data_IF_682952097071
#
_entry.id   IF_682952097071
#
_cell.length_a   1.000
_cell.length_b   1.000
_cell.length_c   1.000
_cell.angle_alpha   90.00
_cell.angle_beta   90.00
_cell.angle_gamma   90.00
#
_symmetry.space_group_name_H-M   'P 1'
#
loop_
_entity.id
_entity.type
_entity.pdbx_description
1 polymer ?
#
# COMPACT_ATOMS: atom_id res chain seq x y z
N UNK A 1 -7.19 8.22 -1.20
CA UNK A 1 -6.02 7.15 -1.23
C UNK A 1 -5.71 7.15 0.16
N UNK A 2 -5.78 6.00 1.09
CA UNK A 2 -4.98 5.26 1.97
C UNK A 2 -4.23 5.42 2.64
N UNK A 3 -3.11 4.31 1.74
CA UNK A 3 -1.58 4.33 2.48
C UNK A 3 -1.01 3.76 0.99
N UNK A 4 0.26 4.22 0.67
CA UNK A 4 1.29 3.57 -0.18
C UNK A 4 2.05 2.04 0.43
N UNK A 5 2.56 1.60 -0.66
CA UNK A 5 3.37 0.11 0.31
C UNK A 5 4.32 0.44 -0.79
N UNK A 6 5.58 0.38 0.04
CA UNK A 6 6.72 0.04 0.00
C UNK A 6 7.47 -0.93 0.10
N UNK A 7 8.32 -1.78 -1.00
CA UNK A 7 8.33 -3.08 -0.68
C UNK A 7 10.03 -3.21 -0.35
N UNK A 8 10.72 -4.10 0.39
CA UNK A 8 11.92 -3.91 0.66
C UNK A 8 12.67 -5.25 0.61
N UNK A 9 13.15 -5.86 0.52
CA UNK A 9 14.13 -6.95 0.13
C UNK A 9 14.18 -7.44 2.11
N UNK A 10 14.61 -6.15 2.92
CA UNK A 10 15.19 -6.44 4.49
C UNK A 10 14.08 -5.37 4.81
N UNK A 11 13.40 -5.60 6.07
CA UNK A 11 12.88 -4.76 6.53
C UNK A 11 13.46 -3.54 7.54
N UNK A 12 14.37 -4.50 8.07
CA UNK A 12 15.21 -3.41 9.26
C UNK A 12 15.99 -2.43 8.65
N UNK A 13 16.85 -3.34 7.28
CA UNK A 13 17.55 -2.06 6.10
C UNK A 13 16.33 -1.47 5.53
N UNK A 14 14.79 -1.41 4.99
CA UNK A 14 13.86 -0.71 4.63
C UNK A 14 14.08 0.40 5.69
N UNK A 15 13.69 0.32 7.18
CA UNK A 15 13.48 1.34 8.08
C UNK A 15 14.82 2.11 8.05
N UNK A 16 16.03 1.83 8.11
CA UNK A 16 17.26 2.48 8.11
C UNK A 16 17.15 3.34 6.96
N UNK A 17 16.56 2.29 5.48
CA UNK A 17 16.97 3.65 4.50
C UNK A 17 16.21 4.58 4.66
N UNK A 18 15.16 4.67 4.98
CA UNK A 18 13.78 5.37 5.14
C UNK A 18 14.43 6.87 6.25
N UNK A 19 14.70 6.24 7.37
CA UNK A 19 15.32 6.84 8.37
C UNK A 19 16.68 8.32 7.82
N UNK A 20 17.50 7.61 7.28
CA UNK A 20 18.24 8.31 6.82
C UNK A 20 17.78 8.94 5.38
N UNK A 21 16.80 8.73 4.71
CA UNK A 21 16.10 9.87 3.62
C UNK A 21 15.18 11.05 3.92
N UNK A 22 14.59 10.50 4.77
CA UNK A 22 13.71 11.18 5.27
C UNK A 22 13.93 11.76 6.95
N UNK A 23 14.79 11.58 7.89
CA UNK A 23 15.31 12.19 8.46
C UNK A 23 13.86 11.24 9.69
N UNK A 24 12.85 10.62 9.65
CA UNK A 24 11.59 10.03 9.88
C UNK A 24 12.00 8.76 10.03
N UNK A 25 12.06 7.84 11.37
CA UNK A 25 12.04 6.51 11.48
C UNK A 25 10.99 5.86 11.60
N UNK A 26 10.71 4.81 10.86
CA UNK A 26 9.16 3.80 10.78
C UNK A 26 9.62 3.05 11.63
N UNK A 27 8.50 3.05 12.47
CA UNK A 27 7.70 1.95 13.49
C UNK A 27 7.23 0.82 13.30
N UNK A 28 7.85 -0.31 13.45
CA UNK A 28 7.40 -1.45 13.63
C UNK A 28 6.00 -1.53 13.96
N UNK A 29 5.33 -2.48 12.91
CA UNK A 29 3.68 -2.25 13.03
C UNK A 29 3.48 -3.49 13.52
N UNK A 30 4.14 -4.95 12.70
CA UNK A 30 3.50 -5.80 13.31
C UNK A 30 3.67 -6.93 12.05
N UNK A 31 3.60 -8.19 12.87
CA UNK A 31 3.41 -9.22 11.29
C UNK A 31 2.29 -9.77 10.92
N UNK A 32 2.04 -10.19 9.67
CA UNK A 32 0.58 -10.45 9.18
C UNK A 32 0.33 -12.07 8.80
N UNK A 33 -0.23 -12.63 10.20
CA UNK A 33 -0.53 -13.98 10.23
C UNK A 33 -0.71 -14.51 8.88
N UNK A 34 -0.32 -15.97 9.05
CA UNK A 34 -0.53 -16.69 7.26
C UNK A 34 -0.14 -15.72 6.29
N UNK A 35 0.36 -14.81 6.06
CA UNK A 35 0.59 -14.02 4.89
C UNK A 35 1.71 -13.52 4.35
N UNK A 36 3.04 -14.31 5.38
CA UNK A 36 4.12 -14.42 5.18
C UNK A 36 4.99 -12.73 5.00
N UNK A 37 4.89 -12.17 5.72
CA UNK A 37 4.68 -10.65 5.21
C UNK A 37 5.12 -9.84 6.63
N UNK A 38 5.54 -9.01 6.77
CA UNK A 38 5.99 -7.98 8.18
C UNK A 38 6.27 -6.21 7.77
N UNK A 39 5.86 -5.77 8.93
CA UNK A 39 6.06 -4.08 8.50
C UNK A 39 6.17 -3.04 9.17
N UNK A 40 6.34 -1.92 8.65
CA UNK A 40 6.82 -0.90 9.59
C UNK A 40 6.11 0.35 9.07
N UNK A 41 5.69 1.16 9.53
CA UNK A 41 4.83 2.33 9.37
C UNK A 41 5.21 3.92 9.78
N UNK A 42 5.15 4.35 8.80
CA UNK A 42 5.22 6.23 8.78
C UNK A 42 3.99 6.95 8.20
N UNK A 43 3.75 7.77 9.23
CA UNK A 43 2.32 9.08 8.59
C UNK A 43 2.82 9.87 7.36
N UNK A 44 2.03 10.01 7.11
CA UNK A 44 1.94 10.90 5.45
C UNK A 44 1.44 12.13 5.96
N UNK A 45 0.75 12.38 6.68
CA UNK A 45 -0.18 13.10 6.81
C UNK A 45 -1.69 12.93 6.70
N UNK A 46 -2.59 13.55 7.38
CA UNK A 46 -4.19 13.06 7.27
C UNK A 46 -4.36 11.68 7.92
N UNK A 47 -4.86 10.85 7.25
CA UNK A 47 -5.26 9.87 7.20
C UNK A 47 -4.89 9.09 6.27
N UNK A 48 -3.28 9.09 5.75
CA UNK A 48 -2.21 8.67 4.85
C UNK A 48 -1.00 7.92 5.64
N UNK A 49 -0.77 6.86 5.37
CA UNK A 49 0.77 6.46 5.78
C UNK A 49 1.79 5.94 4.36
N UNK A 50 2.63 5.56 5.18
CA UNK A 50 3.30 4.66 4.36
C UNK A 50 3.85 3.30 4.82
N UNK A 51 3.32 2.16 3.83
CA UNK A 51 3.49 0.84 4.74
C UNK A 51 4.81 0.59 3.83
N UNK A 52 5.85 0.10 4.14
CA UNK A 52 7.42 -0.72 4.54
C UNK A 52 7.17 -1.83 4.98
N UNK A 53 6.96 -2.86 3.89
CA UNK A 53 6.73 -4.05 3.76
C UNK A 53 7.73 -5.12 3.32
N UNK A 54 8.38 -5.96 4.09
CA UNK A 54 9.49 -7.56 3.25
C UNK A 54 8.65 -8.41 3.78
N UNK A 55 9.14 -9.46 3.12
CA UNK A 55 9.00 -10.98 3.60
C UNK A 55 9.40 -11.43 5.49
N UNK A 56 8.60 -12.11 5.82
CA UNK A 56 9.00 -12.39 7.07
C UNK A 56 9.68 -13.32 7.34
N UNK A 57 10.85 -13.39 7.53
CA UNK A 57 11.38 -14.88 7.74
C UNK A 57 11.20 -15.96 8.62
N UNK A 58 10.33 -15.40 9.80
CA UNK A 58 10.01 -16.25 11.30
C UNK A 58 8.26 -17.14 10.34
N UNK A 59 7.96 -16.41 9.10
CA UNK A 59 6.68 -17.12 8.26
C UNK A 59 7.19 -17.73 6.99
N UNK A 60 8.01 -18.93 7.49
CA UNK A 60 8.70 -19.62 5.98
C UNK A 60 7.19 -20.30 5.19
N UNK A 61 6.73 -21.29 5.77
CA UNK A 61 5.45 -22.04 5.72
C UNK A 61 4.48 -20.83 5.09
N UNK A 62 4.06 -19.79 5.02
CA UNK A 62 2.91 -18.93 4.48
C UNK A 62 2.47 -19.36 2.95
N UNK A 63 1.43 -20.10 3.22
CA UNK A 63 0.42 -20.70 2.19
C UNK A 63 0.26 -19.82 0.97
N UNK A 64 0.63 -18.65 1.25
CA UNK A 64 0.26 -17.39 0.28
C UNK A 64 1.13 -15.88 0.40
N UNK A 65 1.86 -15.21 -0.28
CA UNK A 65 1.99 -14.14 -0.07
C UNK A 65 1.29 -12.94 -0.50
N UNK A 66 0.54 -11.85 0.32
CA UNK A 66 -0.14 -10.75 0.03
C UNK A 66 0.81 -10.08 -1.19
N UNK A 67 2.07 -9.72 -1.58
CA UNK A 67 2.51 -9.40 -2.25
C UNK A 67 3.69 -10.58 -2.90
N UNK A 68 3.16 -11.02 -3.96
CA UNK A 68 4.21 -12.16 -4.44
C UNK A 68 5.45 -11.49 -5.05
N UNK A 69 5.43 -10.50 -5.73
CA UNK A 69 6.57 -9.63 -6.20
C UNK A 69 8.01 -9.52 -4.77
N UNK A 70 7.28 -9.30 -3.60
CA UNK A 70 8.61 -8.96 -2.86
C UNK A 70 9.37 -10.09 -3.03
N UNK A 71 9.08 -11.78 -3.32
CA UNK A 71 10.41 -12.83 -3.68
C UNK A 71 11.25 -12.33 -4.20
N UNK A 72 11.16 -11.48 -5.68
CA UNK A 72 11.91 -10.98 -6.33
C UNK A 72 12.48 -9.57 -6.54
N UNK A 73 12.22 -9.01 -4.96
CA UNK A 73 12.77 -7.79 -4.84
C UNK A 73 14.06 -7.10 -4.81
N UNK A 74 14.73 -6.84 -5.49
CA UNK A 74 16.25 -6.90 -5.17
C UNK A 74 16.50 -5.54 -5.18
N UNK A 75 15.56 -4.35 -5.04
CA UNK A 75 15.81 -3.03 -4.60
C UNK A 75 14.57 -2.62 -3.99
N UNK A 76 14.39 -1.80 -2.92
CA UNK A 76 13.02 -0.86 -2.58
C UNK A 76 12.71 -0.09 -4.09
N UNK A 77 11.14 -0.21 -3.54
CA UNK A 77 10.22 0.38 -4.49
C UNK A 77 8.88 0.46 -3.86
N UNK A 78 8.07 1.49 -4.50
CA UNK A 78 6.43 1.66 -4.11
C UNK A 78 6.14 0.07 -5.30
N UNK A 79 5.77 -0.69 -4.93
CA UNK A 79 4.68 -2.11 -5.28
C UNK A 79 3.50 -1.94 -5.43
N UNK A 80 2.70 -1.37 -4.60
CA UNK A 80 1.13 -1.25 -4.20
C UNK A 80 0.83 0.08 -3.28
N UNK A 81 -0.59 0.06 -4.14
CA UNK A 81 -1.18 1.60 -2.77
C UNK A 81 -2.29 1.27 -2.96
N UNK A 82 -3.47 1.54 -1.74
CA UNK A 82 -4.53 1.22 -1.45
C UNK A 82 -5.40 2.32 -1.24
N UNK A 83 -6.58 2.32 -1.64
CA UNK A 83 -7.73 2.84 -1.38
C UNK A 83 -8.75 2.92 -0.24
N UNK A 84 -9.04 3.47 0.96
CA UNK A 84 -9.84 3.57 1.53
C UNK A 84 -11.60 3.31 0.95
N UNK A 85 -12.72 2.03 0.98
CA UNK A 85 -13.69 2.43 0.50
C UNK A 85 -14.50 2.01 2.05
N UNK A 86 -15.64 2.33 1.83
CA UNK A 86 -16.95 1.81 3.21
C UNK A 86 -17.47 0.51 3.16
N UNK A 87 -16.99 0.01 1.35
CA UNK A 87 -18.12 -1.11 0.97
C UNK A 87 -17.45 -1.81 -0.13
N UNK A 88 -16.60 -2.47 0.18
CA UNK A 88 -16.07 -3.87 -0.74
C UNK A 88 -16.66 -4.37 -1.82
N UNK A 89 -18.01 -4.80 -1.46
CA UNK A 89 -18.90 -5.30 -2.40
C UNK A 89 -19.48 -4.20 -3.17
N UNK A 90 -19.99 -3.30 -2.78
CA UNK A 90 -19.91 -2.60 -4.08
C UNK A 90 -18.87 -1.99 -5.43
N UNK A 91 -17.52 -2.04 -4.54
CA UNK A 91 -16.54 -2.08 -5.11
C UNK A 91 -15.87 -3.04 -5.88
N UNK A 92 -16.40 -4.46 -5.73
CA UNK A 92 -16.08 -5.47 -6.16
C UNK A 92 -17.30 -5.51 -7.61
N UNK A 93 -18.45 -4.93 -7.50
CA UNK A 93 -19.67 -4.87 -8.50
C UNK A 93 -19.01 -3.85 -9.57
N UNK A 94 -18.22 -2.74 -9.16
CA UNK A 94 -18.04 -1.93 -10.28
C UNK A 94 -16.83 -2.12 -10.90
N UNK A 95 -15.55 -3.02 -10.42
CA UNK A 95 -14.46 -3.81 -10.99
C UNK A 95 -15.39 -4.78 -12.06
N UNK A 96 -16.33 -5.74 -11.56
CA UNK A 96 -16.85 -6.44 -12.86
C UNK A 96 -17.54 -5.93 -14.10
N UNK A 97 -18.24 -4.88 -13.74
CA UNK A 97 -18.38 -4.12 -14.36
C UNK A 97 -17.75 -3.25 -15.56
N UNK A 98 -16.13 -3.75 -15.30
CA UNK A 98 -15.38 -3.09 -16.18
C UNK A 98 -14.32 -4.57 -17.08
N UNK A 99 -15.27 -5.70 -16.23
CA UNK A 99 -14.40 -6.92 -16.60
C UNK A 99 -13.04 -6.57 -16.28
N UNK A 100 -12.90 -6.70 -14.75
CA UNK A 100 -11.94 -6.69 -14.34
C UNK A 100 -11.89 -7.57 -12.79
N UNK A 101 -11.33 -9.16 -12.80
CA UNK A 101 -11.44 -9.91 -11.78
C UNK A 101 -11.02 -9.19 -10.39
N UNK A 102 -11.73 -9.68 -9.52
CA UNK A 102 -11.48 -9.51 -7.98
C UNK A 102 -10.95 -10.73 -6.78
N UNK A 103 -10.56 -10.33 -5.96
CA UNK A 103 -9.67 -11.47 -5.04
C UNK A 103 -9.87 -10.88 -3.93
N UNK A 104 -11.11 -11.34 -3.21
CA UNK A 104 -11.65 -11.05 -1.50
C UNK A 104 -13.05 -10.87 -1.83
N UNK A 105 -13.48 -9.72 -0.80
CA UNK A 105 -13.04 -9.26 0.43
C UNK A 105 -12.44 -10.65 1.20
N UNK A 106 -11.09 -10.38 1.67
CA UNK A 106 -10.10 -11.08 2.47
C UNK A 106 -10.05 -10.46 3.77
N UNK A 107 -10.38 -10.87 5.02
CA UNK A 107 -10.27 -10.55 6.15
C UNK A 107 -9.05 -10.57 6.49
N UNK A 108 -8.12 -9.67 7.40
CA UNK A 108 -6.96 -9.17 8.02
C UNK A 108 -6.73 -8.31 9.73
N UNK A 109 -5.85 -8.86 10.33
CA UNK A 109 -6.13 -8.33 11.26
C UNK A 109 -4.49 -8.53 12.33
N UNK A 110 -4.09 -7.54 12.90
CA UNK A 110 -3.28 -7.54 13.73
C UNK A 110 -3.19 -6.82 15.22
N UNK A 111 -2.34 -7.18 15.94
CA UNK A 111 -2.08 -6.77 17.03
C UNK A 111 -1.16 -5.78 17.24
N UNK A 112 -2.15 -4.44 17.93
CA UNK A 112 -1.50 -3.36 17.87
C UNK A 112 -0.38 -3.14 19.45
N UNK A 113 0.55 -2.16 19.61
CA UNK A 113 1.43 -2.07 20.81
C UNK A 113 0.47 -2.26 22.04
N UNK A 114 -0.58 -1.23 22.33
CA UNK A 114 -1.40 -1.09 23.28
C UNK A 114 -2.56 -2.29 23.65
N UNK A 115 -2.38 -3.27 22.77
CA UNK A 115 -3.15 -4.62 23.00
C UNK A 115 -4.62 -4.84 22.04
N UNK A 116 -4.87 -3.58 21.56
CA UNK A 116 -6.40 -3.73 20.61
C UNK A 116 -5.84 -4.30 19.11
N UNK A 117 -6.69 -4.95 18.85
CA UNK A 117 -6.81 -5.16 17.56
C UNK A 117 -7.38 -4.65 16.00
N UNK A 118 -6.55 -4.19 15.99
CA UNK A 118 -6.61 -3.43 14.06
C UNK A 118 -7.13 -4.31 13.38
N UNK A 119 -8.54 -4.12 12.58
CA UNK A 119 -8.99 -5.40 11.66
C UNK A 119 -9.54 -4.44 10.31
N UNK A 120 -9.68 -4.99 9.13
CA UNK A 120 -9.90 -4.65 8.28
C UNK A 120 -10.33 -6.07 6.88
N UNK A 121 -10.68 -5.56 5.74
CA UNK A 121 -11.20 -6.18 5.05
C UNK A 121 -10.33 -5.62 3.56
N UNK A 122 -9.29 -6.42 2.59
CA UNK A 122 -9.46 -6.11 1.43
C UNK A 122 -9.48 -6.85 0.39
N UNK A 123 -9.70 -6.32 -0.69
CA UNK A 123 -10.34 -6.42 -1.66
C UNK A 123 -9.20 -6.13 -3.03
N UNK A 124 -8.25 -7.17 -3.50
CA UNK A 124 -7.68 -7.37 -4.81
C UNK A 124 -8.15 -7.29 -6.51
N UNK A 125 -7.78 -6.19 -6.93
CA UNK A 125 -7.85 -6.53 -8.66
C UNK A 125 -7.32 -7.50 -8.74
N UNK A 126 -7.73 -8.21 -10.06
CA UNK A 126 -6.52 -9.46 -10.83
C UNK A 126 -7.04 -9.57 -11.97
N UNK A 127 -6.37 -9.99 -13.11
CA UNK A 127 -6.17 -10.35 -14.44
C UNK A 127 -4.76 -9.31 -15.12
N UNK A 128 -4.78 -9.33 -16.08
CA UNK A 128 -3.55 -8.94 -17.21
C UNK A 128 -3.69 -7.58 -17.41
N UNK A 129 -4.56 -6.71 -16.96
CA UNK A 129 -3.73 -5.21 -16.71
C UNK A 129 -4.38 -4.83 -15.84
N UNK A 130 -3.92 -5.28 -14.75
CA UNK A 130 -4.19 -4.83 -13.39
C UNK A 130 -2.50 -3.93 -12.73
N UNK A 131 -1.87 -4.01 -13.13
CA UNK A 131 -0.42 -3.40 -12.81
C UNK A 131 -0.74 -1.62 -12.69
N UNK A 132 -0.31 -1.21 -11.53
CA UNK A 132 -0.80 0.06 -11.70
C UNK A 132 -1.96 0.45 -10.47
N UNK A 133 -2.93 -0.50 -10.96
CA UNK A 133 -4.32 -0.22 -10.41
C UNK A 133 -3.89 -0.80 -8.92
N UNK A 134 -4.66 0.05 -8.00
CA UNK A 134 -5.08 -0.15 -6.10
C UNK A 134 -5.70 -0.94 -5.99
N UNK A 135 -5.32 -1.87 -4.85
CA UNK A 135 -6.29 -2.37 -3.83
C UNK A 135 -6.93 -1.60 -2.54
N UNK A 136 -8.09 -2.32 -2.87
CA UNK A 136 -9.16 -1.94 -1.96
C UNK A 136 -9.07 -2.17 -0.44
N UNK A 137 -9.45 -1.11 0.52
CA UNK A 137 -9.41 -1.44 1.90
C UNK A 137 -10.45 -1.03 2.42
N UNK A 138 -11.04 -1.89 3.80
CA UNK A 138 -12.28 -1.59 4.45
C UNK A 138 -11.91 -1.73 5.64
N UNK A 139 -11.91 -0.60 6.84
CA UNK A 139 -11.28 -0.65 8.38
C UNK A 139 -12.41 -1.05 8.71
N UNK A 140 -12.49 -2.11 9.38
CA UNK A 140 -13.66 -1.87 10.07
C UNK A 140 -13.59 -0.97 11.74
N UNK A 141 -15.08 -0.84 11.82
CA UNK A 141 -15.38 0.81 12.55
C UNK A 141 -15.23 0.30 13.89
N UNK A 142 -14.42 2.04 14.67
CA UNK A 142 -13.79 1.44 15.71
C UNK A 142 -12.84 1.20 15.90
N UNK A 143 -12.29 0.85 15.07
CA UNK A 143 -10.15 0.53 14.97
C UNK A 143 -9.82 2.27 14.87
N UNK A 144 -8.86 2.53 15.22
CA UNK A 144 -7.88 3.50 15.06
C UNK A 144 -7.33 3.17 13.84
N UNK A 145 -6.70 4.47 13.20
CA UNK A 145 -6.26 3.99 11.99
C UNK A 145 -4.58 4.38 11.82
N UNK A 146 -4.19 3.30 11.32
CA UNK A 146 -2.67 2.95 11.07
C UNK A 146 -1.69 4.72 11.09
N UNK A 147 -2.26 5.27 10.79
CA UNK A 147 -2.00 7.25 10.21
C UNK A 147 -1.95 7.69 11.80
N UNK A 148 -2.63 7.38 12.89
CA UNK A 148 -3.01 8.00 13.92
C UNK A 148 -1.88 8.00 15.36
N UNK A 149 -1.01 6.62 15.16
CA UNK A 149 -0.05 6.25 15.78
C UNK A 149 0.82 5.80 15.14
N UNK A 150 0.98 5.86 13.87
CA UNK A 150 2.46 6.20 12.84
C UNK A 150 3.53 7.27 12.93
N UNK A 151 4.63 7.15 13.32
CA UNK A 151 5.77 8.55 13.33
C UNK A 151 5.51 9.25 12.56
N UNK A 152 5.06 10.67 12.88
CA UNK A 152 5.09 11.88 11.80
C UNK A 152 5.92 12.71 11.81
N UNK A 153 6.29 13.58 10.77
CA UNK A 153 6.93 14.32 10.16
C UNK A 153 7.30 14.27 8.89
N UNK A 154 6.65 13.12 8.09
CA UNK A 154 6.25 13.65 6.12
C UNK A 154 5.11 13.68 6.08
N UNK A 155 5.25 14.19 5.03
CA UNK A 155 3.90 14.38 4.14
C UNK A 155 3.47 14.31 3.06
N UNK A 156 2.42 13.69 2.07
CA UNK A 156 2.71 13.36 1.05
C UNK A 156 2.20 14.58 -0.27
N UNK A 157 3.27 15.05 -0.89
CA UNK A 157 3.14 16.08 -1.68
C UNK A 157 2.82 16.02 -3.05
N UNK A 158 3.08 14.16 -3.70
CA UNK A 158 2.05 14.43 -4.70
C UNK A 158 2.29 12.44 -4.90
N UNK A 159 1.29 11.93 -5.70
CA UNK A 159 1.25 10.52 -5.91
C UNK A 159 0.77 10.95 -7.50
N UNK A 160 1.61 9.95 -8.65
CA UNK A 160 1.47 9.55 -9.75
C UNK A 160 1.39 8.03 -9.89
N UNK A 161 0.58 7.92 -10.98
CA UNK A 161 0.71 6.19 -11.62
C UNK A 161 1.00 6.34 -13.03
N UNK A 162 2.49 6.43 -13.01
CA UNK A 162 3.02 5.73 -14.43
C UNK A 162 2.10 4.82 -15.06
N UNK A 163 1.75 5.16 -16.62
CA UNK A 163 1.66 4.03 -16.90
C UNK A 163 1.29 3.97 -18.81
N UNK A 164 1.57 3.26 -19.50
CA UNK A 164 1.74 2.99 -20.64
C UNK A 164 0.66 3.04 -22.08
N UNK A 165 -0.92 3.10 -20.95
CA UNK A 165 -2.45 3.32 -21.71
C UNK A 165 -3.08 3.73 -20.77
N UNK A 166 -2.81 5.62 -21.05
CA UNK A 166 -3.24 6.63 -19.58
C UNK A 166 -4.85 6.53 -19.65
N UNK A 167 -5.43 6.52 -21.28
CA UNK A 167 -6.65 6.77 -21.34
C UNK A 167 -7.20 5.21 -20.68
N UNK A 168 -6.82 4.54 -20.84
CA UNK A 168 -7.93 3.12 -20.58
C UNK A 168 -7.03 3.69 -18.72
N UNK A 169 -6.36 3.53 -18.22
CA UNK A 169 -5.81 3.71 -16.63
C UNK A 169 -6.65 4.80 -16.08
N UNK A 170 -7.33 6.18 -16.79
CA UNK A 170 -8.07 6.75 -15.54
C UNK A 170 -9.07 6.37 -16.40
N UNK A 171 -9.75 5.88 -17.51
CA UNK A 171 -11.34 5.28 -17.60
C UNK A 171 -11.07 4.28 -16.52
N UNK A 172 -10.18 3.46 -16.20
CA UNK A 172 -11.17 2.54 -14.85
C UNK A 172 -11.06 3.05 -13.67
N UNK A 173 -9.92 3.91 -13.10
CA UNK A 173 -9.77 4.56 -12.27
C UNK A 173 -11.25 5.36 -12.22
N UNK A 174 -11.68 5.99 -13.15
CA UNK A 174 -12.77 7.09 -12.60
C UNK A 174 -14.19 5.77 -12.76
N UNK A 175 -13.79 4.67 -12.92
CA UNK A 175 -15.03 3.74 -13.40
C UNK A 175 -14.94 2.63 -11.74
N UNK A 176 -13.68 2.43 -11.41
CA UNK A 176 -13.64 2.57 -9.93
C UNK A 176 -14.33 3.27 -8.77
N UNK A 177 -14.36 4.83 -9.46
CA UNK A 177 -14.45 5.74 -8.11
C UNK A 177 -13.36 6.10 -7.42
N UNK A 178 -12.06 6.02 -8.62
CA UNK A 178 -10.81 6.62 -7.71
C UNK A 178 -10.19 7.77 -7.98
N UNK A 179 -9.76 8.63 -7.86
CA UNK A 179 -8.69 9.39 -8.27
C UNK A 179 -7.61 9.51 -8.07
N UNK A 180 -6.69 9.47 -9.42
CA UNK A 180 -5.52 9.52 -9.38
C UNK A 180 -4.68 10.41 -9.92
N UNK A 181 -3.89 10.79 -10.17
CA UNK A 181 -3.13 11.57 -11.17
C UNK A 181 -2.33 10.32 -11.90
N UNK A 182 -2.18 10.12 -13.56
CA UNK A 182 -2.07 9.42 -14.25
C UNK A 182 -1.17 10.11 -15.36
N UNK A 183 -0.01 9.73 -15.72
CA UNK A 183 1.03 10.34 -16.32
C UNK A 183 1.54 9.55 -17.44
N UNK A 184 2.00 9.75 -18.21
CA UNK A 184 2.46 8.99 -19.65
C UNK A 184 4.04 8.00 -19.63
N UNK A 185 3.79 6.86 -19.38
CA UNK A 185 5.15 6.02 -19.45
C UNK A 185 5.31 5.32 -20.03
N UNK A 186 7.04 4.59 -20.53
CA UNK A 186 7.06 3.48 -21.12
C UNK A 186 6.70 2.30 -20.18
N UNK A 187 6.97 2.40 -19.66
CA UNK A 187 6.87 0.99 -18.39
C UNK A 187 5.36 1.30 -17.19
N UNK A 188 4.99 0.77 -16.63
CA UNK A 188 4.04 0.83 -15.48
C UNK A 188 5.05 1.30 -14.00
N UNK A 189 5.25 2.33 -13.28
CA UNK A 189 5.45 2.58 -12.06
C UNK A 189 4.39 3.30 -11.37
N UNK A 190 4.48 3.18 -10.22
CA UNK A 190 4.43 4.40 -9.01
C UNK A 190 5.09 4.86 -8.13
N UNK A 191 4.71 6.57 -8.74
CA UNK A 191 5.86 7.06 -7.80
C UNK A 191 5.39 8.00 -7.13
N UNK A 192 5.53 8.44 -6.00
CA UNK A 192 5.26 9.95 -4.80
C UNK A 192 6.65 10.64 -4.74
N UNK A 193 5.73 11.90 -4.07
CA UNK A 193 7.14 12.78 -3.47
C UNK A 193 6.83 13.23 -2.01
N UNK A 194 7.70 13.79 -0.96
CA UNK A 194 7.18 13.47 0.44
C UNK A 194 7.88 14.54 0.58
N UNK A 195 7.48 15.79 1.14
CA UNK A 195 8.03 16.29 2.23
C UNK A 195 8.35 15.69 3.63
N UNK A 196 9.62 16.04 3.91
CA UNK A 196 10.13 15.77 5.24
C UNK A 196 10.69 16.72 5.65
N UNK A 197 11.42 16.16 6.91
CA UNK A 197 12.17 16.86 7.75
C UNK A 197 13.54 17.50 7.05
N UNK A 198 14.35 16.82 6.10
CA UNK A 198 15.66 16.56 5.44
C UNK A 198 15.83 17.29 3.64
N UNK A 199 13.96 17.56 3.27
CA UNK A 199 13.76 18.44 2.00
C UNK A 199 12.88 17.29 1.49
N UNK A 200 12.73 17.66 0.30
CA UNK A 200 11.69 16.98 -0.77
C UNK A 200 12.44 15.31 -1.23
N UNK A 201 11.78 14.19 -0.94
CA UNK A 201 12.11 13.02 -1.27
C UNK A 201 11.16 12.49 -2.25
N UNK A 202 12.13 11.63 -3.39
CA UNK A 202 11.02 11.13 -4.37
C UNK A 202 11.39 9.43 -4.13
N UNK A 203 10.53 8.89 -4.37
CA UNK A 203 9.99 7.31 -4.10
C UNK A 203 9.46 6.76 -5.61
N UNK A 204 9.95 5.69 -6.21
CA UNK A 204 9.32 4.69 -7.51
C UNK A 204 9.83 3.03 -7.36
#
# INVERSE_FOLDING_TARGET
MDHLVFGVPDLARGIELLEHRTGVRARFGGQHPGRGTHNALMSLGGRQYLEIIAIDPMQVEASSLHFPELKHLSEPRLIAWAVAVEDLVETARRATAQNIDTIGPLAGSRAQADGSLLSWQTLRLSGPRTEGLPFFIEWQKGTAHPSQHSPSGCTLASFEVEHTDIEWMRHTLKGLGVDANVVPSATVRLKARLQTPKGEVEFG
#
